data_IF_037114236188
#
_entry.id   IF_037114236188
#
_cell.length_a   1.000
_cell.length_b   1.000
_cell.length_c   1.000
_cell.angle_alpha   90.00
_cell.angle_beta   90.00
_cell.angle_gamma   90.00
#
_symmetry.space_group_name_H-M   'P 1'
#
loop_
_entity.id
_entity.type
_entity.pdbx_description
1 polymer ?
#
# COMPACT_ATOMS: atom_id res chain seq x y z
N UNK A 1 22.41 -17.96 27.37
CA UNK A 1 21.23 -16.33 27.22
C UNK A 1 21.23 -16.23 25.77
N UNK A 2 20.31 -15.58 25.31
CA UNK A 2 20.02 -15.37 23.96
C UNK A 2 20.13 -13.88 23.96
N UNK A 3 21.00 -13.38 23.41
CA UNK A 3 21.01 -11.79 23.30
C UNK A 3 20.37 -11.71 21.53
N UNK A 4 19.23 -10.62 22.31
CA UNK A 4 18.33 -10.25 20.90
C UNK A 4 19.32 -8.94 20.43
N UNK A 5 19.77 -9.40 19.51
CA UNK A 5 21.18 -8.65 18.25
C UNK A 5 19.97 -7.79 17.92
N UNK A 6 19.35 -6.68 17.84
CA UNK A 6 18.33 -5.62 17.14
C UNK A 6 19.46 -5.29 15.88
N UNK A 7 18.42 -5.91 14.73
CA UNK A 7 19.46 -5.23 13.56
C UNK A 7 19.34 -3.88 13.62
N UNK A 8 20.43 -2.95 12.84
CA UNK A 8 20.78 -1.52 12.71
C UNK A 8 20.33 -1.37 11.49
N UNK A 9 19.08 -2.05 10.69
CA UNK A 9 18.73 -1.65 9.91
C UNK A 9 17.33 -0.27 9.53
N UNK A 10 17.25 0.43 9.29
CA UNK A 10 16.13 1.04 10.03
C UNK A 10 15.08 1.29 8.58
N UNK A 11 14.79 -0.20 8.50
CA UNK A 11 13.78 -0.09 7.21
C UNK A 11 12.73 -0.14 8.05
N UNK A 12 12.05 0.84 7.73
CA UNK A 12 10.77 1.36 8.44
C UNK A 12 9.67 0.27 7.78
N UNK A 13 9.33 -0.53 8.80
CA UNK A 13 8.44 -1.79 8.56
C UNK A 13 7.07 -1.11 9.18
N UNK A 14 6.51 -0.93 8.66
CA UNK A 14 4.81 0.24 9.34
C UNK A 14 4.06 -0.59 9.92
N UNK A 15 3.07 0.38 10.56
CA UNK A 15 1.70 -0.24 11.38
C UNK A 15 1.93 -0.17 12.95
N UNK A 16 1.46 0.84 13.83
CA UNK A 16 0.07 0.44 14.50
C UNK A 16 -0.53 1.27 15.33
N UNK A 17 -1.94 1.70 15.57
CA UNK A 17 -2.24 2.50 15.93
C UNK A 17 -1.96 2.78 17.75
N UNK A 18 -1.83 4.27 17.68
CA UNK A 18 -2.29 4.45 19.41
C UNK A 18 -3.70 5.44 19.47
N UNK A 19 -4.13 5.31 20.19
CA UNK A 19 -5.93 5.84 20.67
C UNK A 19 -5.68 7.33 21.25
N UNK A 20 -6.35 8.31 20.83
CA UNK A 20 -6.78 9.33 21.73
C UNK A 20 -8.14 9.59 21.51
N UNK A 21 -8.31 9.97 22.51
CA UNK A 21 -9.98 10.17 22.90
C UNK A 21 -10.13 11.63 22.65
N UNK A 22 -10.74 12.65 22.53
CA UNK A 22 -11.11 13.75 21.89
C UNK A 22 -11.60 14.53 22.95
N UNK A 23 -11.31 16.04 23.47
CA UNK A 23 -11.69 16.56 24.53
C UNK A 23 -12.04 17.78 23.51
N UNK A 24 -13.45 18.91 23.77
CA UNK A 24 -13.55 19.35 23.07
C UNK A 24 -13.11 21.08 23.30
N UNK A 25 -13.25 21.65 21.92
CA UNK A 25 -12.22 23.01 21.48
C UNK A 25 -13.64 23.66 20.75
N UNK A 26 -14.18 24.77 21.42
CA UNK A 26 -15.20 25.74 20.97
C UNK A 26 -15.10 26.96 19.72
N UNK A 27 -15.68 27.25 19.26
CA UNK A 27 -15.69 27.83 17.89
C UNK A 27 -14.66 29.21 17.53
N UNK A 28 -13.66 29.30 16.34
CA UNK A 28 -13.30 30.18 15.65
C UNK A 28 -13.99 30.80 14.31
N UNK A 29 -14.40 31.55 13.63
CA UNK A 29 -15.10 32.24 13.01
C UNK A 29 -14.32 32.27 11.55
N UNK A 30 -15.02 32.19 10.04
CA UNK A 30 -14.24 31.92 9.44
C UNK A 30 -13.55 32.84 8.20
N UNK A 31 -12.24 31.94 7.53
CA UNK A 31 -11.96 33.26 6.32
C UNK A 31 -12.33 32.27 5.37
N UNK A 32 -12.61 32.90 4.06
CA UNK A 32 -13.23 32.53 3.28
C UNK A 32 -12.27 32.28 2.10
N UNK A 33 -12.06 31.07 1.70
CA UNK A 33 -11.24 30.19 0.07
C UNK A 33 -11.98 29.89 -0.74
N UNK A 34 -11.76 30.13 -1.92
CA UNK A 34 -12.85 29.95 -3.14
C UNK A 34 -12.79 28.66 -3.43
N UNK A 35 -14.05 27.80 -3.36
CA UNK A 35 -14.19 26.38 -3.74
C UNK A 35 -14.96 26.66 -4.92
N UNK A 36 -13.86 25.66 -6.42
CA UNK A 36 -14.31 25.44 -7.58
C UNK A 36 -15.99 24.58 -7.08
N UNK A 37 -16.56 24.48 -8.04
CA UNK A 37 -18.28 24.70 -7.96
C UNK A 37 -18.51 22.91 -7.79
N UNK A 38 -19.05 22.71 -6.27
CA UNK A 38 -19.71 21.54 -6.12
C UNK A 38 -20.84 21.15 -6.77
N UNK A 39 -20.67 20.10 -7.67
CA UNK A 39 -21.56 19.64 -8.25
C UNK A 39 -22.63 19.59 -6.89
N UNK A 40 -24.03 19.93 -6.68
CA UNK A 40 -25.13 19.71 -6.53
C UNK A 40 -25.41 18.23 -6.53
N UNK A 41 -25.88 17.15 -5.71
CA UNK A 41 -26.48 16.61 -5.11
C UNK A 41 -27.96 16.36 -5.77
N UNK A 42 -28.18 15.59 -7.06
CA UNK A 42 -29.23 15.66 -7.50
C UNK A 42 -30.36 14.51 -6.73
N UNK A 43 -30.94 15.45 -6.28
CA UNK A 43 -32.42 15.26 -5.98
C UNK A 43 -32.46 13.71 -5.02
N UNK A 44 -32.23 13.79 -3.44
CA UNK A 44 -33.16 12.76 -2.91
C UNK A 44 -34.22 11.57 -3.25
N UNK A 45 -33.64 10.99 -3.67
CA UNK A 45 -34.57 9.60 -4.48
C UNK A 45 -34.85 9.24 -5.99
N UNK A 46 -33.79 10.37 -6.69
CA UNK A 46 -33.79 9.82 -7.87
C UNK A 46 -31.81 8.62 -7.63
N UNK A 47 -32.22 7.33 -8.68
CA UNK A 47 -31.29 6.27 -8.76
C UNK A 47 -31.60 5.07 -9.50
N UNK A 48 -30.96 4.56 -9.45
CA UNK A 48 -31.01 2.98 -10.54
C UNK A 48 -30.91 2.32 -9.27
N UNK A 49 -31.53 1.35 -9.24
CA UNK A 49 -31.52 0.15 -7.74
C UNK A 49 -32.35 -0.93 -8.89
N UNK A 50 -31.68 -2.11 -8.19
CA UNK A 50 -32.51 -3.61 -8.04
C UNK A 50 -32.97 -3.99 -6.99
N UNK A 51 -34.03 -4.79 -6.73
CA UNK A 51 -34.79 -5.16 -6.09
C UNK A 51 -34.34 -6.95 -6.29
N UNK A 52 -33.99 -7.90 -5.41
CA UNK A 52 -33.49 -9.46 -5.73
C UNK A 52 -34.73 -9.42 -4.74
N UNK A 53 -35.33 -10.33 -4.78
CA UNK A 53 -36.26 -11.26 -4.48
C UNK A 53 -35.75 -12.87 -3.83
N UNK A 54 -35.81 -12.91 -2.66
CA UNK A 54 -35.82 -14.54 -2.09
C UNK A 54 -36.68 -15.21 -1.10
N UNK A 55 -36.40 -16.53 -1.05
CA UNK A 55 -36.89 -17.09 0.18
C UNK A 55 -37.00 -16.32 1.07
N UNK A 56 -36.08 -15.58 1.97
CA UNK A 56 -35.80 -14.64 3.20
C UNK A 56 -36.42 -13.36 3.27
N UNK A 57 -36.72 -12.96 1.70
CA UNK A 57 -37.60 -11.50 1.86
C UNK A 57 -36.46 -10.93 0.56
N UNK A 58 -36.84 -9.79 0.68
CA UNK A 58 -36.39 -8.31 -0.58
C UNK A 58 -35.26 -7.57 -0.05
N UNK A 59 -33.98 -8.14 -1.07
CA UNK A 59 -32.73 -7.17 -0.62
C UNK A 59 -33.25 -6.25 -1.41
N UNK A 60 -32.94 -4.52 -1.60
CA UNK A 60 -32.72 -3.60 -2.12
C UNK A 60 -31.65 -2.93 -2.20
N UNK A 61 -30.83 -2.88 -2.88
CA UNK A 61 -29.62 -2.47 -3.90
C UNK A 61 -29.95 -1.21 -4.70
N UNK A 62 -28.81 -0.17 -4.63
CA UNK A 62 -28.54 1.22 -4.99
C UNK A 62 -27.62 0.69 -5.70
N UNK A 63 -27.26 1.39 -7.21
CA UNK A 63 -26.35 1.01 -7.98
C UNK A 63 -25.78 2.36 -8.74
N UNK A 64 -23.79 2.17 -8.69
CA UNK A 64 -23.51 2.79 -9.01
C UNK A 64 -23.42 3.62 -10.01
N UNK A 65 -24.78 3.73 -11.10
CA UNK A 65 -24.22 3.23 -12.81
C UNK A 65 -23.37 4.96 -13.36
N UNK A 66 -22.91 5.66 -12.45
CA UNK A 66 -22.21 7.06 -12.83
C UNK A 66 -20.57 6.43 -12.60
N UNK A 67 -20.37 5.69 -12.15
CA UNK A 67 -18.93 5.71 -11.00
C UNK A 67 -18.43 4.23 -11.74
N UNK A 68 -19.46 3.39 -12.00
CA UNK A 68 -19.02 2.26 -12.41
C UNK A 68 -20.16 1.22 -13.77
N UNK A 69 -20.00 2.54 -14.75
CA UNK A 69 -20.92 2.47 -15.37
C UNK A 69 -21.06 0.67 -16.54
N UNK A 70 -19.75 0.17 -16.83
CA UNK A 70 -19.70 -0.73 -17.25
C UNK A 70 -20.27 -2.06 -16.51
N UNK A 71 -19.95 -1.93 -15.19
CA UNK A 71 -20.31 -3.06 -14.25
C UNK A 71 -21.88 -2.82 -14.01
N UNK A 72 -22.36 -1.35 -13.97
CA UNK A 72 -23.71 -1.79 -14.00
C UNK A 72 -24.29 -2.53 -15.20
N UNK A 73 -24.08 -1.28 -16.22
CA UNK A 73 -24.43 -1.52 -17.34
C UNK A 73 -24.55 -3.56 -17.53
N UNK A 74 -23.37 -4.53 -17.31
CA UNK A 74 -23.43 -5.37 -17.45
C UNK A 74 -24.42 -5.99 -16.55
N UNK A 75 -24.35 -5.99 -14.81
CA UNK A 75 -25.82 -6.60 -14.26
C UNK A 75 -27.04 -6.43 -14.48
N UNK A 76 -27.63 -4.65 -14.99
CA UNK A 76 -28.87 -4.47 -14.99
C UNK A 76 -29.48 -5.49 -16.64
N UNK A 77 -27.90 -5.46 -17.53
CA UNK A 77 -28.64 -5.80 -19.14
C UNK A 77 -28.72 -7.36 -18.87
N UNK A 78 -28.24 -8.46 -17.56
CA UNK A 78 -28.27 -9.65 -17.61
C UNK A 78 -29.01 -10.04 -16.71
N UNK A 79 -29.80 -8.99 -15.85
CA UNK A 79 -31.09 -8.94 -14.70
C UNK A 79 -32.32 -8.58 -15.81
N UNK A 80 -32.29 -7.80 -16.77
CA UNK A 80 -32.99 -7.73 -18.06
C UNK A 80 -33.26 -8.92 -18.91
N UNK A 81 -32.23 -9.97 -19.40
CA UNK A 81 -32.49 -10.89 -20.49
C UNK A 81 -31.93 -9.87 -21.94
N UNK A 82 -31.59 -8.77 -21.75
CA UNK A 82 -30.72 -8.18 -23.10
C UNK A 82 -29.90 -7.77 -22.96
N UNK A 83 -28.54 -8.51 -22.72
CA UNK A 83 -27.23 -8.33 -22.35
C UNK A 83 -26.87 -8.75 -23.93
N UNK A 84 -26.11 -8.06 -24.70
CA UNK A 84 -25.62 -8.34 -25.58
C UNK A 84 -24.64 -9.67 -26.50
N UNK A 85 -23.45 -9.72 -24.74
CA UNK A 85 -22.76 -10.21 -25.24
C UNK A 85 -22.54 -11.80 -24.86
N UNK A 86 -23.76 -12.18 -24.06
CA UNK A 86 -23.52 -12.97 -23.58
C UNK A 86 -23.63 -14.58 -24.16
N UNK A 87 -23.40 -15.71 -24.00
CA UNK A 87 -23.45 -17.15 -24.48
C UNK A 87 -24.52 -17.31 -25.34
N UNK A 88 -25.32 -17.90 -26.29
CA UNK A 88 -26.58 -18.04 -26.91
C UNK A 88 -27.22 -18.69 -25.75
N UNK A 89 -26.98 -19.95 -25.06
CA UNK A 89 -27.63 -20.25 -23.96
C UNK A 89 -28.12 -19.46 -22.76
N UNK A 90 -28.47 -18.48 -23.05
CA UNK A 90 -28.75 -17.35 -22.20
C UNK A 90 -29.66 -15.99 -22.55
N UNK A 91 -28.96 -15.90 -24.09
CA UNK A 91 -29.85 -15.16 -24.46
C UNK A 91 -31.44 -14.73 -24.60
N UNK A 92 -31.83 -14.04 -24.43
CA UNK A 92 -33.11 -13.60 -23.98
C UNK A 92 -33.60 -13.79 -22.54
N UNK A 93 -32.56 -14.47 -21.52
CA UNK A 93 -33.07 -14.65 -20.41
C UNK A 93 -32.62 -13.84 -19.08
N UNK A 94 -33.75 -13.85 -18.45
CA UNK A 94 -33.33 -13.03 -17.37
C UNK A 94 -32.36 -13.95 -16.39
N UNK A 95 -30.69 -13.39 -16.66
CA UNK A 95 -30.08 -14.42 -16.16
C UNK A 95 -29.62 -15.08 -14.71
N UNK A 96 -30.44 -13.95 -13.64
CA UNK A 96 -30.41 -13.85 -12.30
C UNK A 96 -31.36 -15.17 -11.69
N UNK A 97 -32.78 -15.37 -12.58
CA UNK A 97 -33.18 -15.62 -11.63
C UNK A 97 -33.40 -17.20 -11.31
N UNK A 98 -33.58 -17.57 -10.73
CA UNK A 98 -33.35 -19.26 -10.19
C UNK A 98 -32.02 -19.26 -10.10
N UNK A 99 -31.34 -18.52 -10.15
CA UNK A 99 -30.29 -18.93 -9.72
C UNK A 99 -29.82 -18.84 -7.78
N UNK A 100 -28.34 -19.64 -7.56
CA UNK A 100 -28.27 -19.57 -6.04
C UNK A 100 -27.16 -18.54 -5.46
N UNK A 101 -27.52 -18.54 -4.61
CA UNK A 101 -26.26 -18.09 -3.55
C UNK A 101 -25.24 -18.93 -3.40
N UNK A 102 -24.41 -19.65 -4.17
CA UNK A 102 -23.58 -20.46 -3.92
C UNK A 102 -22.39 -20.97 -2.83
N UNK A 103 -21.93 -19.52 -2.23
CA UNK A 103 -20.77 -19.37 -1.88
C UNK A 103 -21.95 -18.48 -0.71
N UNK A 104 -21.76 -18.76 0.98
CA UNK A 104 -22.20 -18.19 1.59
C UNK A 104 -20.66 -17.70 2.98
N UNK A 105 -20.29 -17.31 3.64
CA UNK A 105 -19.48 -17.36 4.39
C UNK A 105 -19.94 -15.87 5.17
N UNK A 106 -19.99 -16.46 6.40
CA UNK A 106 -20.65 -16.00 7.97
C UNK A 106 -19.86 -14.92 8.02
N UNK A 107 -20.36 -13.64 8.67
CA UNK A 107 -19.58 -12.80 9.00
C UNK A 107 -18.79 -12.02 7.89
N UNK A 108 -18.61 -12.48 6.51
CA UNK A 108 -17.74 -12.00 5.20
C UNK A 108 -18.79 -11.33 4.36
N UNK A 109 -19.47 -12.73 3.49
CA UNK A 109 -20.41 -12.49 2.09
C UNK A 109 -21.29 -12.88 2.03
N UNK A 110 -21.99 -12.87 1.47
CA UNK A 110 -22.82 -14.05 0.41
C UNK A 110 -22.58 -13.48 -1.29
N UNK A 111 -22.11 -14.56 -2.29
CA UNK A 111 -22.07 -14.86 -3.53
C UNK A 111 -22.97 -15.66 -4.35
N UNK A 112 -23.65 -14.41 -5.28
CA UNK A 112 -24.32 -14.99 -6.10
C UNK A 112 -24.10 -15.16 -7.63
N UNK A 113 -24.93 -15.27 -8.68
CA UNK A 113 -24.86 -14.82 -10.03
C UNK A 113 -23.86 -15.65 -10.85
N UNK A 114 -24.02 -17.31 -10.33
CA UNK A 114 -23.18 -18.28 -10.81
C UNK A 114 -24.03 -19.22 -11.53
N UNK A 115 -24.42 -19.37 -13.07
CA UNK A 115 -25.19 -20.27 -13.78
C UNK A 115 -25.08 -21.68 -13.30
N UNK A 116 -23.70 -22.03 -13.16
CA UNK A 116 -23.36 -23.38 -12.50
C UNK A 116 -23.59 -23.65 -11.42
N UNK A 117 -23.40 -22.27 -10.65
CA UNK A 117 -23.30 -22.59 -8.66
C UNK A 117 -22.51 -23.40 -7.93
N UNK A 118 -21.35 -23.65 -8.96
CA UNK A 118 -20.12 -24.15 -8.15
C UNK A 118 -18.72 -23.11 -8.00
N UNK A 119 -18.81 -21.87 -8.29
CA UNK A 119 -18.16 -20.69 -8.51
C UNK A 119 -17.33 -20.58 -9.50
N UNK A 120 -17.74 -21.07 -10.07
CA UNK A 120 -16.61 -21.54 -11.64
C UNK A 120 -17.35 -20.76 -12.90
N UNK A 121 -18.62 -21.14 -12.94
CA UNK A 121 -19.47 -20.41 -13.99
C UNK A 121 -19.69 -18.69 -14.22
N UNK A 122 -19.67 -18.40 -15.64
CA UNK A 122 -20.02 -17.45 -16.14
C UNK A 122 -21.45 -17.24 -17.58
N UNK A 123 -20.91 -15.39 -18.10
CA UNK A 123 -21.92 -15.34 -18.36
C UNK A 123 -21.34 -15.71 -19.89
N UNK A 124 -20.49 -16.26 -20.75
CA UNK A 124 -19.42 -16.57 -21.82
C UNK A 124 -18.34 -14.67 -21.55
N UNK A 125 -18.28 -14.31 -21.00
CA UNK A 125 -17.10 -13.55 -21.21
C UNK A 125 -16.81 -12.50 -19.68
N UNK A 126 -15.76 -11.81 -20.20
CA UNK A 126 -14.99 -11.61 -19.14
C UNK A 126 -14.87 -10.01 -19.15
N UNK A 127 -15.17 -9.15 -18.41
CA UNK A 127 -14.56 -7.48 -18.68
C UNK A 127 -13.44 -6.53 -17.40
N UNK A 128 -13.12 -5.72 -17.97
CA UNK A 128 -12.23 -4.70 -17.25
C UNK A 128 -12.89 -4.80 -15.15
N UNK A 129 -12.17 -4.15 -14.57
CA UNK A 129 -12.01 -3.24 -13.28
C UNK A 129 -12.74 -2.24 -13.49
N UNK A 130 -13.47 -1.52 -12.58
CA UNK A 130 -14.25 0.06 -12.32
C UNK A 130 -13.29 0.36 -11.57
N UNK A 131 -12.22 -0.12 -10.59
CA UNK A 131 -11.55 0.55 -9.40
C UNK A 131 -11.82 2.65 -9.60
N UNK A 132 -12.72 2.69 -8.27
CA UNK A 132 -12.90 4.04 -8.36
C UNK A 132 -12.61 4.27 -6.50
N UNK A 133 -12.92 5.83 -6.13
CA UNK A 133 -12.88 6.08 -5.03
C UNK A 133 -13.36 5.33 -3.41
N UNK A 134 -14.75 4.34 -4.18
CA UNK A 134 -15.69 3.90 -3.78
C UNK A 134 -14.95 2.15 -2.98
N UNK A 135 -15.39 2.10 -1.90
CA UNK A 135 -14.35 1.24 -0.87
C UNK A 135 -15.24 0.06 0.06
N UNK A 136 -15.24 -0.74 0.22
CA UNK A 136 -15.61 -1.62 1.18
C UNK A 136 -15.29 -1.31 2.77
N UNK A 137 -16.14 -0.25 2.74
CA UNK A 137 -16.44 0.29 4.09
C UNK A 137 -17.32 -0.18 5.31
N UNK A 138 -18.20 -1.20 4.78
CA UNK A 138 -19.30 -1.33 5.70
C UNK A 138 -20.16 -3.01 5.26
N UNK A 139 -21.27 -3.25 5.93
CA UNK A 139 -22.15 -4.31 5.37
C UNK A 139 -22.95 -3.23 4.18
N UNK A 140 -23.33 -4.30 3.29
CA UNK A 140 -24.30 -4.15 2.40
C UNK A 140 -23.16 -3.91 1.13
N UNK A 141 -22.04 -3.68 1.15
CA UNK A 141 -21.74 -3.29 -0.22
C UNK A 141 -21.24 -4.62 -0.98
N UNK A 142 -22.50 -3.90 -2.81
CA UNK A 142 -22.46 -4.85 -3.47
C UNK A 142 -20.91 -4.86 -4.55
N UNK A 143 -20.46 -5.57 -5.19
CA UNK A 143 -19.34 -6.25 -5.73
C UNK A 143 -19.15 -7.23 -6.35
N UNK A 144 -18.20 -7.12 -7.22
CA UNK A 144 -18.11 -8.21 -8.06
C UNK A 144 -16.99 -8.87 -7.88
N UNK A 145 -17.53 -10.34 -8.16
CA UNK A 145 -16.86 -11.30 -7.76
C UNK A 145 -15.44 -11.65 -9.10
N UNK A 146 -14.60 -11.53 -8.82
CA UNK A 146 -13.34 -11.86 -9.93
C UNK A 146 -12.56 -12.87 -9.37
N UNK A 147 -11.69 -13.34 -10.00
CA UNK A 147 -10.11 -14.31 -9.84
C UNK A 147 -9.17 -13.94 -10.66
N UNK A 148 -9.21 -12.50 -10.12
CA UNK A 148 -8.13 -11.44 -10.48
C UNK A 148 -8.39 -10.44 -11.91
N UNK A 149 -7.36 -9.37 -11.58
CA UNK A 149 -7.98 -7.88 -12.70
C UNK A 149 -8.31 -8.08 -14.06
N UNK A 150 -9.60 -7.80 -14.48
CA UNK A 150 -9.92 -7.95 -15.75
C UNK A 150 -10.70 -9.15 -15.72
N UNK A 151 -11.10 -9.85 -14.82
CA UNK A 151 -11.98 -11.35 -14.73
C UNK A 151 -13.32 -11.43 -14.39
N UNK A 152 -13.94 -10.28 -14.11
CA UNK A 152 -15.20 -9.77 -14.13
C UNK A 152 -16.07 -10.50 -14.93
N UNK A 153 -17.48 -11.22 -14.80
CA UNK A 153 -18.63 -11.57 -15.23
C UNK A 153 -19.78 -11.65 -14.72
N UNK A 154 -20.64 -12.62 -14.13
CA UNK A 154 -21.85 -12.10 -13.75
C UNK A 154 -22.15 -12.26 -12.21
N UNK A 155 -20.32 -13.04 -12.24
CA UNK A 155 -21.01 -12.98 -10.07
C UNK A 155 -20.64 -11.87 -9.29
N UNK A 156 -21.31 -11.90 -8.39
CA UNK A 156 -21.52 -10.93 -7.35
C UNK A 156 -21.33 -10.77 -5.96
N UNK A 157 -21.35 -10.43 -5.41
CA UNK A 157 -21.32 -10.60 -3.24
C UNK A 157 -21.72 -9.12 -3.12
N UNK A 158 -22.48 -9.41 -1.88
CA UNK A 158 -22.91 -8.92 -0.88
C UNK A 158 -22.11 -8.69 0.27
N UNK A 159 -21.38 -7.85 1.28
CA UNK A 159 -20.82 -8.00 2.49
C UNK A 159 -21.68 -8.06 3.72
N UNK A 160 -21.31 -8.63 4.45
CA UNK A 160 -21.95 -8.53 5.82
C UNK A 160 -21.62 -7.78 6.92
N UNK A 161 -19.78 -7.32 6.49
CA UNK A 161 -19.07 -6.60 7.28
C UNK A 161 -18.19 -5.54 6.50
N UNK A 162 -17.67 -4.77 7.35
CA UNK A 162 -16.20 -3.85 6.35
C UNK A 162 -15.21 -4.89 6.08
N UNK A 163 -14.52 -4.80 4.48
CA UNK A 163 -13.95 -5.99 4.23
C UNK A 163 -12.85 -5.04 3.30
N UNK A 164 -12.06 -4.65 4.03
CA UNK A 164 -11.20 -3.44 3.41
C UNK A 164 -10.32 -4.10 2.66
N UNK A 165 -9.34 -5.49 3.36
CA UNK A 165 -8.74 -5.80 2.03
C UNK A 165 -9.09 -6.31 0.67
N UNK A 166 -9.84 -6.28 0.46
CA UNK A 166 -11.23 -6.17 -0.95
C UNK A 166 -10.57 -4.85 -1.92
N UNK A 167 -10.14 -3.50 -0.97
CA UNK A 167 -10.53 -2.32 -1.88
C UNK A 167 -9.32 -2.82 -3.13
N UNK A 168 -9.43 -1.85 -4.04
CA UNK A 168 -8.85 -2.00 -5.42
C UNK A 168 -8.82 -2.93 -6.01
N UNK A 169 -9.32 -4.15 -5.80
CA UNK A 169 -9.17 -5.56 -6.40
C UNK A 169 -10.25 -5.93 -7.06
N UNK A 170 -11.61 -5.74 -6.43
CA UNK A 170 -12.91 -5.96 -6.61
C UNK A 170 -13.76 -4.62 -7.10
N UNK A 171 -14.70 -4.47 -7.96
CA UNK A 171 -15.13 -3.35 -8.44
C UNK A 171 -16.75 -3.32 -7.20
N UNK A 172 -16.44 -1.85 -6.60
CA UNK A 172 -18.06 -1.77 -5.85
C UNK A 172 -18.86 -1.16 -6.62
N UNK A 173 -19.73 -1.86 -6.76
CA UNK A 173 -20.53 -0.73 -8.07
C UNK A 173 -22.32 -0.92 -6.92
N UNK A 174 -22.25 -0.60 -6.30
CA UNK A 174 -23.56 -0.40 -5.50
C UNK A 174 -23.57 -0.50 -4.26
N UNK A 175 -24.64 -0.85 -3.33
CA UNK A 175 -24.64 -1.11 -2.04
C UNK A 175 -26.53 -1.11 -1.61
N UNK A 176 -26.47 -2.23 -0.41
CA UNK A 176 -28.20 -2.46 0.35
C UNK A 176 -28.20 -0.99 1.35
N UNK A 177 -29.89 -0.67 0.35
CA UNK A 177 -30.22 0.49 1.27
C UNK A 177 -31.42 -0.40 2.06
N UNK A 178 -32.24 -1.21 1.43
CA UNK A 178 -33.34 -1.84 2.65
C UNK A 178 -32.77 -4.05 2.28
N UNK A 179 -33.16 -4.53 3.38
CA UNK A 179 -32.56 -5.71 3.35
C UNK A 179 -31.41 -6.32 3.69
N UNK A 180 -30.61 -5.69 4.75
CA UNK A 180 -29.25 -5.71 5.27
C UNK A 180 -29.65 -7.24 6.05
N UNK A 181 -30.60 -7.31 6.85
CA UNK A 181 -30.78 -8.71 7.99
C UNK A 181 -31.67 -9.36 6.83
N UNK A 182 -32.10 -9.40 5.72
CA UNK A 182 -32.25 -10.47 4.60
C UNK A 182 -30.94 -11.06 4.32
N UNK A 183 -29.98 -10.14 3.73
CA UNK A 183 -28.54 -10.45 3.30
C UNK A 183 -27.92 -11.34 4.43
N UNK A 184 -28.05 -10.82 5.53
CA UNK A 184 -27.22 -11.49 6.99
C UNK A 184 -28.36 -13.09 6.83
N UNK A 185 -29.42 -13.08 6.90
CA UNK A 185 -30.36 -14.42 6.80
C UNK A 185 -29.99 -15.76 5.78
N UNK A 186 -29.51 -14.95 4.41
CA UNK A 186 -29.42 -15.92 2.87
C UNK A 186 -28.17 -17.06 3.55
N UNK A 187 -28.81 -18.28 3.61
CA UNK A 187 -28.01 -19.64 3.58
C UNK A 187 -27.10 -19.65 2.41
N UNK A 188 -26.69 -20.33 2.24
CA UNK A 188 -25.70 -21.35 0.99
C UNK A 188 -27.05 -21.81 0.31
N UNK A 189 -27.21 -22.07 -0.99
CA UNK A 189 -28.20 -23.00 -1.96
C UNK A 189 -29.51 -22.07 -1.56
N UNK A 190 -29.86 -20.79 -1.05
CA UNK A 190 -30.85 -19.74 -1.21
C UNK A 190 -31.01 -19.18 -2.84
N UNK A 191 -32.13 -19.24 -3.12
CA UNK A 191 -32.30 -19.30 -4.07
C UNK A 191 -32.62 -17.73 -4.54
N UNK A 192 -31.99 -16.73 -5.91
CA UNK A 192 -32.99 -15.39 -6.11
C UNK A 192 -33.77 -15.86 -7.13
N UNK A 193 -34.91 -15.47 -6.57
CA UNK A 193 -36.75 -15.70 -7.24
C UNK A 193 -36.42 -14.98 -8.38
N UNK A 194 -36.23 -13.85 -7.98
CA UNK A 194 -36.44 -12.06 -9.46
C UNK A 194 -35.24 -11.53 -8.84
N UNK A 195 -35.04 -10.91 -10.22
CA UNK A 195 -34.17 -9.31 -10.07
C UNK A 195 -35.09 -8.43 -11.14
N UNK A 196 -35.76 -7.49 -10.45
CA UNK A 196 -35.99 -6.56 -10.58
C UNK A 196 -35.44 -5.13 -11.04
N UNK A 197 -34.95 -4.30 -11.67
CA UNK A 197 -34.33 -3.15 -12.02
C UNK A 197 -35.56 -1.69 -12.04
N UNK A 198 -35.26 -1.13 -11.10
CA UNK A 198 -36.20 0.15 -10.73
C UNK A 198 -34.92 1.72 -10.96
N UNK A 199 -35.15 2.41 -11.82
CA UNK A 199 -35.00 3.63 -12.37
C UNK A 199 -35.85 4.84 -12.18
N UNK A 200 -34.98 5.84 -11.08
CA UNK A 200 -35.52 6.66 -10.91
C UNK A 200 -35.33 7.56 -11.45
N UNK A 201 -35.69 8.80 -12.14
CA UNK A 201 -34.86 10.13 -12.22
C UNK A 201 -34.44 10.58 -13.10
N UNK A 202 -34.39 11.08 -13.97
CA UNK A 202 -33.91 11.39 -15.81
C UNK A 202 -32.27 10.37 -16.29
N UNK A 203 -31.60 10.61 -15.17
CA UNK A 203 -30.19 10.06 -15.81
C UNK A 203 -30.23 8.01 -15.73
N UNK A 204 -30.97 7.84 -14.73
CA UNK A 204 -31.15 5.99 -14.58
C UNK A 204 -32.32 5.61 -15.93
N UNK A 205 -33.19 6.32 -15.67
CA UNK A 205 -34.06 6.28 -17.30
C UNK A 205 -33.27 6.19 -18.82
N UNK A 206 -32.04 7.08 -18.79
CA UNK A 206 -31.97 7.39 -19.75
C UNK A 206 -30.56 6.06 -20.12
N UNK A 207 -30.08 5.40 -19.20
CA UNK A 207 -29.10 4.54 -18.83
C UNK A 207 -29.17 3.29 -19.86
N UNK A 208 -28.62 3.45 -20.76
CA UNK A 208 -28.96 2.47 -21.64
C UNK A 208 -27.70 1.32 -21.89
N UNK A 209 -28.16 0.40 -20.77
CA UNK A 209 -27.22 -0.95 -20.30
C UNK A 209 -26.79 -1.58 -21.41
N UNK A 210 -27.52 -2.43 -22.65
CA UNK A 210 -26.89 -2.91 -23.60
C UNK A 210 -26.31 -2.37 -24.65
N UNK A 211 -26.37 -1.17 -24.93
CA UNK A 211 -25.58 -0.12 -25.39
C UNK A 211 -24.32 0.59 -24.66
N UNK A 212 -24.11 0.67 -23.52
CA UNK A 212 -23.12 0.93 -22.77
C UNK A 212 -22.06 -0.34 -22.69
N UNK A 213 -22.24 -1.45 -22.46
CA UNK A 213 -21.79 -2.93 -22.84
C UNK A 213 -21.13 -3.08 -24.37
N UNK A 214 -22.20 -2.77 -25.02
CA UNK A 214 -21.85 -3.25 -26.36
C UNK A 214 -20.77 -2.27 -27.00
N UNK A 215 -20.60 -1.38 -26.15
CA UNK A 215 -19.83 -0.16 -26.71
C UNK A 215 -18.20 -0.36 -26.29
N UNK A 216 -18.73 -1.47 -24.87
CA UNK A 216 -17.41 -1.24 -24.20
C UNK A 216 -16.29 -2.36 -25.26
N UNK A 217 -17.23 -3.32 -25.33
CA UNK A 217 -16.39 -4.55 -26.01
C UNK A 217 -16.18 -4.30 -27.82
N UNK A 218 -16.88 -3.63 -28.25
CA UNK A 218 -16.28 -2.68 -29.11
C UNK A 218 -14.94 -2.36 -29.45
N UNK A 219 -14.92 -1.39 -28.26
CA UNK A 219 -13.43 -0.15 -27.99
C UNK A 219 -12.83 -1.14 -27.16
N UNK A 220 -13.08 -2.46 -26.24
CA UNK A 220 -11.95 -3.18 -25.70
C UNK A 220 -10.25 -3.23 -26.29
N UNK A 221 -9.99 -3.62 -28.03
CA UNK A 221 -8.66 -3.59 -27.90
C UNK A 221 -7.80 -2.56 -28.62
N UNK A 222 -8.64 -1.41 -28.50
CA UNK A 222 -8.31 -0.14 -28.45
C UNK A 222 -7.72 0.38 -27.25
N UNK A 223 -8.80 0.51 -25.96
CA UNK A 223 -8.14 0.58 -24.64
C UNK A 223 -7.27 0.10 -24.33
N UNK A 224 -7.20 -1.65 -24.77
CA UNK A 224 -6.05 -2.41 -23.99
C UNK A 224 -4.69 -2.00 -24.65
N UNK A 225 -4.76 -1.23 -25.97
CA UNK A 225 -3.42 -1.13 -26.30
C UNK A 225 -3.23 0.41 -25.97
N UNK A 226 -4.03 1.37 -25.62
CA UNK A 226 -3.57 2.11 -25.11
C UNK A 226 -3.27 2.40 -23.63
N UNK A 227 -3.51 1.36 -22.69
CA UNK A 227 -3.13 1.07 -21.33
C UNK A 227 -1.76 0.63 -21.59
N UNK A 228 -1.47 -0.47 -22.64
CA UNK A 228 -0.09 -0.88 -22.59
C UNK A 228 0.79 -0.36 -22.98
N UNK A 229 0.51 0.83 -23.62
CA UNK A 229 1.85 1.70 -24.42
C UNK A 229 1.70 2.95 -23.34
N UNK A 230 0.40 3.22 -22.63
CA UNK A 230 1.19 4.19 -20.98
C UNK A 230 1.50 3.70 -19.20
N UNK A 231 1.07 2.45 -19.58
CA UNK A 231 2.29 1.04 -18.85
C UNK A 231 3.60 0.91 -19.37
N UNK A 232 3.84 0.76 -20.10
CA UNK A 232 5.25 0.97 -20.96
C UNK A 232 5.87 2.16 -20.36
N UNK A 233 5.68 3.13 -20.93
CA UNK A 233 6.33 4.12 -21.03
C UNK A 233 6.24 4.53 -19.26
N UNK A 234 5.21 4.69 -18.41
CA UNK A 234 5.68 4.42 -17.19
C UNK A 234 6.44 3.23 -16.66
N UNK A 235 6.70 2.46 -17.20
CA UNK A 235 8.29 1.61 -16.96
C UNK A 235 9.52 2.18 -17.49
N UNK A 236 9.07 2.60 -18.56
CA UNK A 236 10.42 3.07 -19.29
C UNK A 236 10.88 4.32 -18.38
N UNK A 237 10.11 5.69 -18.05
CA UNK A 237 10.54 6.71 -17.24
C UNK A 237 10.81 6.13 -15.81
N UNK A 238 10.30 4.92 -15.10
CA UNK A 238 11.15 4.42 -13.62
C UNK A 238 12.45 3.93 -13.70
N UNK A 239 12.18 3.08 -15.02
CA UNK A 239 13.97 2.11 -15.43
C UNK A 239 14.88 3.39 -15.99
N UNK A 240 14.93 4.99 -16.74
CA UNK A 240 15.18 6.03 -16.64
C UNK A 240 15.58 6.33 -15.31
N UNK A 241 14.72 7.05 -14.45
CA UNK A 241 14.90 7.54 -13.04
C UNK A 241 15.75 6.77 -12.37
N UNK A 242 16.05 5.03 -12.54
CA UNK A 242 16.98 4.49 -11.31
C UNK A 242 17.98 4.62 -12.27
N UNK A 243 18.32 4.46 -13.49
CA UNK A 243 19.75 4.34 -13.93
C UNK A 243 20.26 5.70 -13.88
N UNK A 244 19.54 6.78 -13.84
CA UNK A 244 20.50 8.39 -13.58
C UNK A 244 20.57 8.30 -12.12
N UNK A 245 19.90 7.62 -11.06
CA UNK A 245 19.88 7.35 -9.50
C UNK A 245 21.32 6.59 -9.02
N UNK A 246 21.50 5.23 -9.97
CA UNK A 246 22.55 4.03 -10.02
C UNK A 246 23.68 5.26 -10.30
N UNK A 247 23.40 5.65 -11.47
CA UNK A 247 24.94 6.45 -12.47
C UNK A 247 25.56 7.38 -10.77
N UNK A 248 24.39 7.79 -10.50
CA UNK A 248 24.77 8.80 -9.20
C UNK A 248 25.30 8.77 -7.85
N UNK A 249 24.62 7.39 -7.85
CA UNK A 249 25.53 6.64 -6.68
C UNK A 249 26.64 5.92 -6.62
N UNK A 250 26.97 5.51 -8.42
CA UNK A 250 28.33 4.76 -8.73
C UNK A 250 29.05 6.36 -8.95
N UNK A 251 29.19 7.47 -8.84
CA UNK A 251 30.55 8.41 -9.26
C UNK A 251 30.36 8.87 -7.45
N UNK A 252 29.92 8.72 -6.67
CA UNK A 252 30.50 8.74 -5.30
C UNK A 252 30.96 7.77 -4.63
N UNK A 253 30.33 6.71 -5.17
CA UNK A 253 31.08 5.65 -4.37
C UNK A 253 32.42 5.47 -5.10
N UNK A 254 32.91 5.56 -6.13
CA UNK A 254 34.04 5.66 -6.98
C UNK A 254 35.20 6.50 -6.24
N UNK A 255 34.40 7.71 -5.61
CA UNK A 255 35.32 8.52 -4.62
C UNK A 255 35.34 8.39 -3.32
N UNK A 256 34.28 7.69 -2.84
CA UNK A 256 34.57 7.37 -1.48
C UNK A 256 35.39 6.48 -1.15
N UNK A 257 35.60 5.09 -1.98
CA UNK A 257 36.44 4.23 -1.70
C UNK A 257 37.74 4.65 -1.16
N UNK A 258 38.45 5.55 -2.22
CA UNK A 258 40.05 5.77 -1.89
C UNK A 258 39.70 6.30 -0.49
N UNK A 259 38.71 7.57 -0.36
CA UNK A 259 38.82 8.47 1.08
C UNK A 259 38.68 7.34 2.48
N UNK A 260 37.63 6.25 1.94
CA UNK A 260 37.86 5.56 3.10
C UNK A 260 39.38 4.59 3.02
N UNK A 261 39.73 4.40 2.18
CA UNK A 261 41.02 3.50 2.48
C UNK A 261 41.98 4.73 3.12
N UNK A 262 41.96 6.09 2.72
CA UNK A 262 42.95 6.63 3.05
C UNK A 262 42.85 7.06 5.01
N UNK A 263 41.82 7.06 4.61
CA UNK A 263 41.29 7.26 6.28
C UNK A 263 41.82 5.96 7.48
N UNK A 264 41.48 4.54 6.73
CA UNK A 264 41.98 3.74 7.78
C UNK A 264 43.52 3.58 7.77
N UNK A 265 44.37 3.67 6.64
CA UNK A 265 45.71 3.72 6.72
C UNK A 265 46.42 4.52 8.07
N UNK A 266 45.29 5.45 8.80
CA UNK A 266 45.54 6.31 9.52
C UNK A 266 44.98 6.08 10.64
N UNK A 267 44.24 4.79 11.13
CA UNK A 267 43.30 4.46 12.26
C UNK A 267 43.93 3.97 13.01
N UNK A 268 43.52 3.89 14.71
CA UNK A 268 44.05 3.28 15.71
C UNK A 268 43.52 1.78 15.61
N UNK A 269 43.97 1.11 15.88
CA UNK A 269 43.45 -0.31 16.35
C UNK A 269 43.55 -0.59 17.38
N UNK A 270 42.15 -1.49 17.76
CA UNK A 270 41.70 -1.94 18.97
C UNK A 270 42.30 -3.48 19.40
N UNK A 271 42.08 -3.98 20.73
CA UNK A 271 42.37 -5.28 20.70
C UNK A 271 41.25 -6.01 20.29
N UNK A 272 40.01 -5.72 20.30
CA UNK A 272 39.12 -6.18 19.54
C UNK A 272 38.93 -6.43 17.70
N UNK A 273 40.23 -6.06 16.96
CA UNK A 273 40.07 -5.49 16.09
C UNK A 273 39.21 -4.69 15.70
N UNK A 274 38.53 -3.82 16.00
CA UNK A 274 38.11 -2.46 15.20
C UNK A 274 39.00 -1.63 15.05
N UNK A 275 39.35 -0.75 14.38
CA UNK A 275 39.88 0.18 13.64
C UNK A 275 39.18 1.37 13.83
N UNK A 276 39.87 2.43 13.97
CA UNK A 276 38.75 3.68 13.84
C UNK A 276 39.62 5.30 14.41
N UNK A 277 39.05 6.42 13.76
CA UNK A 277 39.82 7.77 13.47
C UNK A 277 38.62 8.72 14.01
N UNK A 278 39.57 9.75 15.08
CA UNK A 278 38.53 10.93 15.14
C UNK A 278 38.94 11.92 13.72
N UNK A 279 37.45 11.81 13.31
CA UNK A 279 37.71 12.77 11.65
C UNK A 279 37.59 14.84 12.25
N UNK A 280 36.59 14.79 13.58
CA UNK A 280 35.99 15.68 13.92
C UNK A 280 36.46 15.93 15.57
N UNK A 281 37.15 16.08 16.36
CA UNK A 281 37.40 16.83 17.95
C UNK A 281 36.14 17.31 18.33
N UNK A 282 34.90 16.89 19.36
CA UNK A 282 34.27 17.70 19.59
C UNK A 282 34.66 18.90 20.45
N UNK A 283 34.13 19.75 21.96
CA UNK A 283 34.59 20.32 22.80
C UNK A 283 34.07 19.84 24.24
N UNK A 284 32.86 18.95 23.75
CA UNK A 284 32.25 17.88 25.27
C UNK A 284 33.21 17.13 25.71
N UNK A 285 32.48 16.72 26.73
CA UNK A 285 33.09 15.61 27.48
C UNK A 285 32.87 14.16 27.00
N UNK A 286 33.78 13.27 27.08
CA UNK A 286 32.90 11.73 27.51
C UNK A 286 31.73 11.33 28.12
N UNK A 287 30.39 10.68 27.29
CA UNK A 287 29.08 11.21 27.86
C UNK A 287 29.52 9.96 29.37
N UNK A 288 28.53 10.31 30.48
CA UNK A 288 28.54 8.95 31.45
C UNK A 288 27.71 8.13 31.02
N UNK A 289 27.83 6.92 31.43
CA UNK A 289 26.66 5.61 31.78
C UNK A 289 25.34 6.27 31.79
N UNK A 290 24.72 5.75 31.47
CA UNK A 290 22.88 6.06 31.28
C UNK A 290 22.65 7.61 30.83
N UNK A 291 23.55 8.30 30.29
CA UNK A 291 23.24 9.61 29.62
C UNK A 291 22.68 9.05 28.32
N UNK A 292 21.55 9.90 28.10
CA UNK A 292 20.94 9.93 26.61
C UNK A 292 21.68 11.40 25.99
N UNK A 293 21.82 10.10 24.60
CA UNK A 293 22.66 10.76 23.57
C UNK A 293 21.93 10.57 22.13
N UNK A 294 22.73 11.42 21.12
CA UNK A 294 21.85 11.37 19.64
C UNK A 294 23.15 11.16 18.47
N UNK A 295 22.73 10.16 17.63
CA UNK A 295 23.87 9.57 16.73
C UNK A 295 22.88 10.27 15.54
N UNK A 296 23.90 10.82 14.71
CA UNK A 296 24.35 11.25 13.62
C UNK A 296 25.26 9.54 12.82
N UNK A 297 24.60 8.86 11.52
CA UNK A 297 25.55 8.11 11.08
C UNK A 297 25.50 7.57 9.73
N UNK A 298 25.95 7.40 8.84
CA UNK A 298 26.15 6.65 7.73
C UNK A 298 27.42 5.51 7.43
N UNK A 299 26.35 4.58 7.08
CA UNK A 299 26.97 2.94 6.58
C UNK A 299 27.49 2.81 5.55
N UNK A 300 28.75 2.14 5.56
CA UNK A 300 29.56 1.61 3.96
C UNK A 300 30.26 0.43 4.01
N UNK A 301 30.06 -0.23 2.82
CA UNK A 301 30.39 -1.12 2.41
C UNK A 301 32.29 -0.90 2.46
N UNK A 302 33.25 -1.91 2.55
CA UNK A 302 34.45 -1.16 1.85
C UNK A 302 34.86 -0.69 0.61
N UNK A 303 33.90 -1.26 -0.17
CA UNK A 303 33.84 -0.70 -1.44
C UNK A 303 33.38 1.23 -1.92
N UNK A 304 33.00 1.73 -0.79
CA UNK A 304 32.60 2.84 -0.48
C UNK A 304 30.86 3.01 -1.15
N UNK A 305 29.97 1.60 -1.37
CA UNK A 305 28.50 1.66 -1.34
C UNK A 305 28.14 1.97 0.11
N UNK A 306 27.16 3.05 0.42
CA UNK A 306 26.62 3.80 1.03
C UNK A 306 25.33 2.42 1.32
N UNK A 307 25.05 2.43 2.59
CA UNK A 307 24.10 0.93 2.83
C UNK A 307 23.00 1.39 3.59
N UNK A 308 23.07 2.42 4.24
CA UNK A 308 22.20 3.47 5.09
C UNK A 308 22.75 4.78 5.63
N UNK A 309 21.68 5.21 5.66
CA UNK A 309 22.50 7.21 6.64
C UNK A 309 21.27 7.51 7.22
N UNK A 310 21.30 8.41 8.33
CA UNK A 310 20.66 9.05 8.65
C UNK A 310 20.81 10.88 8.18
N UNK A 311 21.63 10.82 8.12
CA UNK A 311 22.49 12.01 7.49
C UNK A 311 22.28 12.23 5.64
N UNK A 312 21.01 12.99 5.86
CA UNK A 312 20.38 13.58 5.03
C UNK A 312 20.77 13.92 3.68
N UNK A 313 21.99 15.11 3.79
CA UNK A 313 23.00 15.39 2.48
C UNK A 313 23.61 14.28 1.76
N UNK A 314 24.43 13.32 3.15
CA UNK A 314 25.04 12.01 2.44
C UNK A 314 23.82 11.43 1.75
N UNK A 315 22.67 11.22 2.09
CA UNK A 315 21.67 10.36 1.06
C UNK A 315 21.46 11.37 -0.01
N UNK A 316 21.52 12.32 -0.17
CA UNK A 316 21.52 12.90 -1.24
C UNK A 316 22.16 13.24 -2.17
N UNK A 317 23.62 13.05 -1.86
CA UNK A 317 24.52 12.86 -2.56
C UNK A 317 24.78 11.59 -3.13
N UNK A 318 24.17 10.22 -2.57
CA UNK A 318 24.22 8.78 -2.96
C UNK A 318 22.72 8.93 -3.81
N UNK A 319 21.91 10.05 -3.95
CA UNK A 319 20.64 9.83 -4.60
C UNK A 319 19.63 8.60 -3.92
N UNK A 320 19.90 8.29 -2.90
CA UNK A 320 19.28 7.42 -1.62
C UNK A 320 18.24 8.41 -0.68
N UNK A 321 18.08 9.76 -0.77
CA UNK A 321 16.95 10.66 -0.26
C UNK A 321 15.50 9.97 -0.82
N UNK A 322 14.94 9.81 0.25
CA UNK A 322 13.22 9.00 0.53
C UNK A 322 12.74 10.61 1.41
N UNK A 323 11.85 10.94 0.22
CA UNK A 323 11.05 11.74 1.24
C UNK A 323 9.85 12.07 1.75
N UNK A 324 9.69 10.17 1.57
CA UNK A 324 8.63 9.93 2.73
C UNK A 324 9.52 9.47 4.10
N UNK A 325 10.58 8.86 3.99
CA UNK A 325 11.63 8.77 4.99
C UNK A 325 11.77 10.15 5.91
N UNK A 326 11.94 11.23 5.00
CA UNK A 326 12.13 12.88 5.24
C UNK A 326 11.30 13.01 6.06
N UNK A 327 9.80 12.93 5.47
CA UNK A 327 8.35 13.27 6.53
C UNK A 327 8.08 12.90 7.86
N UNK A 328 8.82 11.32 7.68
CA UNK A 328 8.68 10.68 9.13
C UNK A 328 9.98 10.79 9.69
N UNK A 329 10.72 12.03 9.52
CA UNK A 329 11.85 12.20 10.37
C UNK A 329 13.30 10.96 10.84
N UNK A 330 13.04 10.52 9.31
CA UNK A 330 14.22 9.09 9.55
C UNK A 330 15.49 9.53 9.11
N UNK A 331 15.64 11.00 8.94
CA UNK A 331 16.87 11.45 8.72
C UNK A 331 17.21 12.33 9.99
N UNK A 332 16.77 12.73 11.05
CA UNK A 332 16.90 12.74 12.14
C UNK A 332 18.19 11.97 13.20
N UNK A 333 18.74 12.10 14.46
CA UNK A 333 19.48 11.93 14.73
C UNK A 333 18.86 10.79 15.46
N UNK A 334 19.63 9.53 15.89
CA UNK A 334 18.66 8.49 16.78
C UNK A 334 19.03 8.32 18.18
N UNK A 335 18.00 8.26 19.15
CA UNK A 335 18.46 8.38 20.69
C UNK A 335 18.99 6.86 20.99
N UNK A 336 19.93 7.48 21.76
CA UNK A 336 20.68 6.18 22.52
C UNK A 336 21.24 6.41 23.79
N UNK A 337 21.50 5.11 24.54
CA UNK A 337 21.32 5.44 25.98
C UNK A 337 23.32 5.07 26.12
N UNK A 338 24.07 6.18 26.48
CA UNK A 338 25.66 5.72 26.97
C UNK A 338 25.70 4.69 27.63
N UNK A 339 26.68 3.50 27.31
CA UNK A 339 27.10 2.53 28.15
C UNK A 339 26.04 1.38 27.74
N UNK A 340 25.37 1.68 27.24
CA UNK A 340 24.24 0.58 26.56
C UNK A 340 25.08 -0.23 25.90
N UNK A 341 24.94 -1.76 26.32
CA UNK A 341 25.71 -2.89 25.14
C UNK A 341 24.52 -3.95 24.73
N UNK A 342 23.69 -3.39 24.53
CA UNK A 342 22.62 -4.16 23.98
C UNK A 342 21.94 -3.38 23.07
N UNK A 343 20.91 -3.71 21.45
CA UNK A 343 20.56 -2.97 20.74
C UNK A 343 21.31 -2.35 19.54
N UNK A 344 22.63 -2.31 19.50
CA UNK A 344 23.31 -2.19 18.39
C UNK A 344 24.54 -3.23 18.47
N UNK A 345 25.10 -3.27 17.21
CA UNK A 345 26.42 -3.84 16.76
C UNK A 345 27.41 -3.56 18.22
N UNK A 346 28.39 -4.90 17.92
CA UNK A 346 29.65 -4.54 19.25
C UNK A 346 30.47 -3.80 18.65
N UNK A 347 31.02 -3.66 17.23
CA UNK A 347 31.85 -2.90 16.96
C UNK A 347 31.39 -1.24 16.92
N UNK A 348 30.08 -0.88 16.44
CA UNK A 348 29.69 0.30 16.99
C UNK A 348 29.27 0.89 18.18
N UNK A 349 28.96 0.15 19.25
CA UNK A 349 29.10 0.21 20.58
C UNK A 349 30.53 0.65 20.90
N UNK A 350 31.40 -0.47 20.59
CA UNK A 350 32.44 0.06 20.77
C UNK A 350 33.37 1.22 20.44
N UNK A 351 32.76 1.88 19.24
CA UNK A 351 33.20 3.12 18.63
C UNK A 351 32.52 4.15 19.71
N UNK A 352 31.32 4.16 19.61
CA UNK A 352 30.92 5.34 20.69
C UNK A 352 31.16 5.65 21.82
N UNK A 353 31.87 4.45 22.70
CA UNK A 353 33.37 4.43 23.94
C UNK A 353 34.00 5.15 23.48
N UNK A 354 34.50 5.56 22.19
CA UNK A 354 35.71 6.34 22.20
C UNK A 354 35.57 7.66 21.50
N UNK A 355 34.23 7.77 21.86
CA UNK A 355 33.92 9.68 21.73
C UNK A 355 33.31 10.34 22.26
N UNK A 356 33.67 11.60 22.68
CA UNK A 356 33.40 12.58 22.76
C UNK A 356 31.91 13.08 22.45
N UNK A 357 31.22 13.40 23.23
CA UNK A 357 30.39 15.24 22.67
C UNK A 357 30.65 15.85 21.47
N UNK A 358 30.21 15.46 20.47
CA UNK A 358 30.68 16.56 19.06
C UNK A 358 31.40 15.66 18.60
N UNK A 359 32.33 14.78 19.13
CA UNK A 359 32.83 14.19 17.90
C UNK A 359 32.22 13.42 16.66
N UNK A 360 32.90 13.22 15.80
CA UNK A 360 32.72 13.28 14.57
C UNK A 360 33.67 11.65 14.06
N UNK A 361 33.66 10.51 14.33
CA UNK A 361 33.91 9.29 14.26
C UNK A 361 34.36 8.40 12.89
N UNK A 362 35.21 8.17 12.63
CA UNK A 362 35.05 6.90 11.45
C UNK A 362 35.51 5.78 11.73
N UNK A 363 34.36 4.67 11.92
CA UNK A 363 35.28 3.40 12.68
C UNK A 363 35.20 2.33 11.28
N UNK A 364 36.04 1.77 11.42
CA UNK A 364 36.22 0.26 10.31
C UNK A 364 35.77 -1.25 11.30
N UNK A 365 34.35 -1.55 11.20
CA UNK A 365 34.10 -2.68 11.67
C UNK A 365 34.60 -4.40 10.95
N UNK A 366 35.68 -5.21 11.39
CA UNK A 366 35.22 -6.20 11.15
C UNK A 366 33.77 -7.03 11.18
N UNK A 367 33.46 -8.07 10.55
CA UNK A 367 32.31 -8.88 10.51
C UNK A 367 32.44 -9.36 11.37
N UNK A 368 33.05 -9.82 12.46
CA UNK A 368 32.78 -10.73 13.67
C UNK A 368 32.10 -9.65 15.24
N UNK A 369 32.52 -8.40 14.51
CA UNK A 369 31.99 -6.88 15.20
C UNK A 369 30.87 -6.37 14.58
N UNK A 370 30.63 -6.80 13.72
CA UNK A 370 29.24 -6.16 12.43
C UNK A 370 28.48 -7.67 12.79
N UNK A 371 27.64 -7.73 11.56
CA UNK A 371 26.75 -8.21 10.93
C UNK A 371 27.11 -10.15 11.16
N UNK A 372 28.35 -10.58 11.25
CA UNK A 372 28.93 -11.57 11.05
C UNK A 372 28.15 -12.46 9.57
N UNK A 373 28.31 -14.01 9.20
CA UNK A 373 27.57 -14.82 8.76
C UNK A 373 26.03 -14.31 7.79
N UNK A 374 25.49 -13.85 8.64
CA UNK A 374 23.91 -13.49 8.46
C UNK A 374 24.27 -12.21 7.20
N UNK A 375 24.64 -11.07 7.82
CA UNK A 375 24.62 -10.38 6.71
C UNK A 375 23.41 -9.23 7.27
N UNK A 376 22.48 -8.25 6.31
CA UNK A 376 21.46 -8.01 6.90
C UNK A 376 20.81 -7.24 6.08
N UNK A 377 19.62 -7.32 6.21
CA UNK A 377 18.05 -6.44 5.29
C UNK A 377 18.42 -6.52 3.86
N UNK A 378 19.53 -7.55 3.13
CA UNK A 378 19.53 -7.69 1.57
C UNK A 378 20.75 -6.65 1.55
N UNK A 379 21.12 -5.30 1.83
CA UNK A 379 22.15 -4.47 1.45
C UNK A 379 23.70 -4.90 2.21
N UNK A 380 23.70 -5.49 3.02
CA UNK A 380 24.50 -6.23 3.82
C UNK A 380 25.40 -7.48 3.71
N UNK A 381 26.07 -7.52 2.59
CA UNK A 381 26.28 -9.39 2.69
C UNK A 381 26.71 -9.80 3.68
N UNK A 382 27.08 -11.30 4.03
CA UNK A 382 27.59 -12.05 4.95
C UNK A 382 28.96 -12.22 5.04
N UNK A 383 29.22 -12.05 6.07
CA UNK A 383 30.28 -11.99 6.39
C UNK A 383 31.11 -10.57 5.75
N UNK A 384 30.21 -9.72 5.53
CA UNK A 384 30.65 -8.39 5.29
C UNK A 384 31.69 -7.79 6.29
N UNK A 385 32.76 -6.90 6.29
CA UNK A 385 33.55 -6.07 7.51
C UNK A 385 32.34 -4.48 6.82
N UNK A 386 32.12 -4.10 7.30
CA UNK A 386 31.36 -2.39 7.32
C UNK A 386 31.99 -1.59 8.08
N UNK A 387 31.98 0.00 7.71
CA UNK A 387 32.18 1.53 7.74
C UNK A 387 31.46 1.97 8.34
N UNK A 388 31.15 2.66 9.67
CA UNK A 388 30.38 3.82 10.02
C UNK A 388 31.22 4.91 10.34
N UNK A 389 30.72 6.16 9.79
CA UNK A 389 30.92 7.44 9.97
C UNK A 389 30.01 7.68 10.81
N UNK A 390 29.81 7.97 12.37
CA UNK A 390 29.09 8.63 13.25
C UNK A 390 29.22 10.20 13.97
N UNK A 391 28.62 10.28 14.09
CA UNK A 391 28.42 11.91 15.04
C UNK A 391 28.10 12.00 16.25
N UNK A 392 28.57 12.09 17.42
CA UNK A 392 27.52 12.74 18.71
C UNK A 392 27.56 13.37 18.99
N UNK A 393 25.57 13.99 19.33
CA UNK A 393 25.50 15.07 19.27
C UNK A 393 24.59 15.13 20.86
N UNK A 394 24.53 16.22 21.40
CA UNK A 394 24.18 16.23 22.93
C UNK A 394 22.71 16.12 23.09
N UNK A 395 22.06 17.43 21.95
CA UNK A 395 20.90 17.42 21.86
C UNK A 395 20.30 17.24 20.43
N UNK A 396 18.96 16.27 19.91
CA UNK A 396 18.19 16.60 18.90
C UNK A 396 17.93 18.04 18.11
N UNK A 397 18.67 18.17 17.10
CA UNK A 397 18.41 19.33 16.40
C UNK A 397 17.21 20.10 16.26
#
# INVERSE_FOLDING_TARGET
MKVKVMFLLLLAFGVTHAQNKPQPAKPKTAAKSAAKPAVKPANAGEGMFAEIETSKGKIVLELEFVKTPVTVANFVSLAEGNNPQVNEKYKGKRFYDGLKFHRVIKDFMIQGGDPLGTGGGDPGYKFKDEITDLKHTGPGTLSMANAGPGTNGSQFFITHKETSWLNGKHTVFGHVVTGQDVVNAIAQDDVINKVTIVRKGKAAKNFDAPKIFADYFANKSVDEKKQAEEAKRKADEAAAAKKIADEKANAVKAQKKPYLDGLRATAITTDSGLQYKILKKGQGIKPADGTQVYIYYAGYLEDGTLFDSNFEDIAKEYGRFDEQRAAGGGYKPFPFTAGNKSGLIPGFIEALEKMNLGDRLIAFIPSKLGYGEQGAGGVIPPNANIIFEIELVEKMP
#
